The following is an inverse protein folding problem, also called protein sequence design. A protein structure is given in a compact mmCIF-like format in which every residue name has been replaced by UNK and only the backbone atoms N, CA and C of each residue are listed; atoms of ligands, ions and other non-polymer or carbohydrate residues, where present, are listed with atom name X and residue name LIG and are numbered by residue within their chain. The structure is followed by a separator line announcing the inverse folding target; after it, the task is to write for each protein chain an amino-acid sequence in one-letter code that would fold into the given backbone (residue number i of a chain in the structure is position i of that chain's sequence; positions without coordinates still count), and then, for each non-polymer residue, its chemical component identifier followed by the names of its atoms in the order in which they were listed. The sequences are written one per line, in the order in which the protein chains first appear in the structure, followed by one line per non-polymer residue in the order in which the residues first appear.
data_IF_880972768728
#
_entry.id   IF_880972768728
#
_cell.length_a   1.000
_cell.length_b   1.000
_cell.length_c   1.000
_cell.angle_alpha   90.00
_cell.angle_beta   90.00
_cell.angle_gamma   90.00
#
_symmetry.space_group_name_H-M   'P 1'
#
loop_
_entity.id
_entity.type
_entity.pdbx_description
1 polymer ?
#
# COMPACT_ATOMS: atom_id res chain seq x y z
N UNK A 1 9.57 26.95 19.59
CA UNK A 1 10.66 25.84 18.76
C UNK A 1 9.80 24.84 18.12
N UNK A 2 10.49 24.39 17.52
CA UNK A 2 10.22 23.54 15.97
C UNK A 2 10.27 21.96 16.35
N UNK A 3 8.81 21.38 16.51
CA UNK A 3 9.14 20.17 16.75
C UNK A 3 10.29 19.59 15.90
N UNK A 4 10.91 18.40 16.51
CA UNK A 4 11.86 17.71 15.25
C UNK A 4 10.56 16.77 14.82
N UNK A 5 10.90 16.90 12.87
CA UNK A 5 9.97 15.94 12.21
C UNK A 5 10.53 14.56 12.40
N UNK A 6 9.71 13.62 12.13
CA UNK A 6 10.15 12.00 12.23
C UNK A 6 10.78 11.75 10.79
N UNK A 7 11.59 11.14 10.55
CA UNK A 7 12.35 10.97 9.25
C UNK A 7 11.55 9.28 8.75
N UNK A 8 11.41 9.29 7.64
CA UNK A 8 10.70 8.58 7.11
C UNK A 8 11.50 7.42 6.06
N UNK A 9 11.80 6.70 5.72
CA UNK A 9 11.81 6.13 4.53
C UNK A 9 10.66 5.05 3.96
N UNK A 10 10.85 5.88 2.66
CA UNK A 10 9.76 5.19 2.07
C UNK A 10 10.03 4.30 0.93
N UNK A 11 9.45 3.31 1.03
CA UNK A 11 9.69 1.69 -0.19
C UNK A 11 8.93 1.51 -1.50
N UNK A 12 8.69 2.36 -2.43
CA UNK A 12 7.66 1.47 -3.35
C UNK A 12 6.96 2.76 -3.80
N UNK A 13 7.62 3.77 -4.41
CA UNK A 13 6.69 4.90 -5.03
C UNK A 13 5.94 4.79 -6.48
N UNK A 14 5.57 4.07 -6.69
CA UNK A 14 4.11 4.27 -7.42
C UNK A 14 2.80 4.87 -7.03
N UNK A 15 1.53 4.76 -7.29
CA UNK A 15 0.34 5.19 -6.93
C UNK A 15 0.40 5.65 -5.53
N UNK A 16 0.17 4.67 -5.35
CA UNK A 16 0.00 4.62 -3.17
C UNK A 16 1.20 4.83 -2.37
N UNK A 17 2.40 4.92 -3.04
CA UNK A 17 3.52 5.10 -2.01
C UNK A 17 3.95 6.79 -2.47
N UNK A 18 3.59 7.24 -3.40
CA UNK A 18 3.48 8.89 -3.80
C UNK A 18 2.31 9.50 -3.50
N UNK A 19 1.05 9.18 -2.59
CA UNK A 19 0.14 9.66 -2.01
C UNK A 19 0.51 9.21 -0.82
N UNK A 20 1.02 8.39 -0.28
CA UNK A 20 1.91 8.40 1.29
C UNK A 20 2.78 9.14 2.03
N UNK A 21 3.84 9.05 0.83
CA UNK A 21 4.93 9.96 1.13
C UNK A 21 4.54 11.59 0.81
N UNK A 22 3.49 12.21 0.29
CA UNK A 22 2.55 13.56 -0.18
C UNK A 22 2.04 13.71 1.60
N UNK A 23 1.26 12.60 1.61
CA UNK A 23 0.62 12.80 3.06
C UNK A 23 1.38 12.99 4.20
N UNK A 24 2.42 12.01 4.22
CA UNK A 24 2.92 12.37 5.31
C UNK A 24 4.07 14.07 5.15
N UNK A 25 4.34 14.59 4.65
CA UNK A 25 4.93 15.76 4.08
C UNK A 25 4.30 16.54 4.67
N UNK A 26 3.18 16.85 3.73
CA UNK A 26 1.78 17.67 4.01
C UNK A 26 1.89 18.26 5.28
N UNK A 27 1.75 17.09 6.51
CA UNK A 27 0.89 17.74 7.80
C UNK A 27 2.58 18.33 8.62
N UNK A 28 3.70 18.55 8.20
CA UNK A 28 4.96 19.40 8.07
C UNK A 28 5.58 18.18 9.05
N UNK A 29 5.23 17.32 9.83
CA UNK A 29 5.43 16.40 10.63
C UNK A 29 6.79 15.46 10.53
N UNK A 30 7.08 14.77 9.25
CA UNK A 30 7.80 14.24 8.80
C UNK A 30 8.61 14.88 7.90
N UNK A 31 9.56 14.10 7.51
CA UNK A 31 10.81 14.34 6.46
C UNK A 31 11.04 13.24 5.87
N UNK A 32 10.36 12.85 4.40
CA UNK A 32 10.44 11.62 3.79
C UNK A 32 11.34 11.91 3.00
N UNK A 33 12.53 10.20 2.54
CA UNK A 33 13.14 9.78 2.19
C UNK A 33 12.38 9.14 1.09
N UNK A 34 12.18 8.96 -0.20
CA UNK A 34 11.85 8.16 -1.17
C UNK A 34 12.78 7.36 -1.96
N UNK A 35 12.79 5.64 -2.06
CA UNK A 35 13.67 5.05 -2.78
C UNK A 35 12.86 4.56 -3.87
N UNK A 36 13.68 5.28 -5.12
CA UNK A 36 12.62 5.49 -6.20
C UNK A 36 13.52 4.36 -7.20
N UNK A 37 12.56 3.36 -8.03
CA UNK A 37 13.24 2.92 -9.01
C UNK A 37 13.62 3.22 -10.37
N UNK A 38 12.22 2.69 -11.17
CA UNK A 38 11.92 3.42 -12.50
C UNK A 38 12.01 4.88 -12.51
N UNK A 39 11.30 5.78 -11.65
CA UNK A 39 10.71 6.93 -11.35
C UNK A 39 12.61 7.83 -11.32
N UNK A 40 13.32 6.93 -10.64
CA UNK A 40 14.71 8.41 -9.86
C UNK A 40 14.68 9.08 -10.90
N UNK A 41 15.16 8.94 -11.95
CA UNK A 41 15.40 10.03 -13.11
C UNK A 41 14.71 11.08 -13.40
N UNK A 42 13.34 11.25 -13.89
CA UNK A 42 12.02 11.62 -14.15
C UNK A 42 12.16 12.68 -12.63
N UNK A 43 11.42 12.01 -11.57
CA UNK A 43 11.26 12.83 -10.37
C UNK A 43 12.97 13.57 -9.59
N UNK A 44 13.61 12.93 -9.73
CA UNK A 44 14.57 13.65 -9.77
C UNK A 44 14.57 15.24 -10.40
N UNK A 45 14.52 15.16 -11.69
CA UNK A 45 14.61 16.34 -12.60
C UNK A 45 13.46 16.96 -12.79
N UNK A 46 12.27 16.50 -12.46
CA UNK A 46 10.66 17.01 -12.95
C UNK A 46 9.65 17.39 -11.78
N UNK A 47 10.10 16.18 -10.53
CA UNK A 47 9.27 15.85 -9.66
C UNK A 47 8.30 14.90 -10.12
N UNK A 48 7.05 14.78 -9.68
CA UNK A 48 6.27 13.73 -9.84
C UNK A 48 5.16 14.78 -10.14
N UNK A 49 3.84 14.78 -10.85
CA UNK A 49 3.14 15.64 -11.21
C UNK A 49 1.65 13.98 -10.77
N UNK A 50 1.13 15.25 -9.67
CA UNK A 50 0.14 14.74 -9.15
C UNK A 50 -1.06 15.55 -9.13
N UNK A 51 -2.27 14.55 -9.71
CA UNK A 51 -3.78 14.38 -10.50
C UNK A 51 -4.36 13.92 -9.08
N UNK A 52 -4.98 14.58 -8.29
CA UNK A 52 -5.67 14.07 -6.99
C UNK A 52 -6.93 14.59 -6.34
N UNK A 53 -7.70 13.53 -6.23
CA UNK A 53 -9.16 14.48 -5.77
C UNK A 53 -9.29 14.98 -4.35
N UNK A 54 -8.54 14.72 -4.12
CA UNK A 54 -8.23 15.20 -2.38
C UNK A 54 -6.98 15.96 -2.12
N UNK A 55 -6.12 16.28 -3.10
CA UNK A 55 -5.46 17.32 -2.97
C UNK A 55 -4.99 18.46 -4.26
N UNK A 56 -5.67 17.47 -4.89
CA UNK A 56 -5.68 18.87 -6.10
C UNK A 56 -4.87 18.23 -7.48
N UNK A 57 -4.29 18.92 -7.96
CA UNK A 57 -3.51 19.07 -9.20
C UNK A 57 -2.10 19.32 -8.79
N UNK A 58 -1.33 18.78 -8.60
CA UNK A 58 0.62 19.29 -7.99
C UNK A 58 1.18 19.37 -9.45
N UNK A 59 1.70 20.32 -9.46
CA UNK A 59 3.43 20.06 -10.41
C UNK A 59 4.47 19.96 -9.71
N UNK A 60 5.61 18.92 -10.22
CA UNK A 60 6.63 19.13 -9.57
C UNK A 60 7.18 18.95 -8.45
N UNK A 61 6.19 17.79 -7.53
CA UNK A 61 6.22 17.69 -6.47
C UNK A 61 7.30 16.82 -5.97
N UNK A 62 8.18 16.84 -5.00
CA UNK A 62 9.45 15.75 -4.74
C UNK A 62 8.95 15.84 -3.31
N UNK A 63 9.37 14.52 -2.58
CA UNK A 63 10.16 14.26 -1.49
C UNK A 63 10.69 15.00 -1.10
N UNK A 64 11.34 15.14 0.91
CA UNK A 64 12.27 16.08 1.07
C UNK A 64 13.73 15.07 0.36
N UNK A 65 13.75 14.04 0.60
CA UNK A 65 14.70 13.64 -0.58
C UNK A 65 14.13 12.50 -1.21
N UNK A 66 15.34 11.89 -2.34
CA UNK A 66 15.25 11.15 -3.56
C UNK A 66 15.88 10.42 -3.48
N UNK A 67 15.91 8.84 -3.13
CA UNK A 67 17.55 8.15 -4.07
C UNK A 67 16.99 7.20 -4.31
N UNK A 68 18.26 6.43 -5.16
CA UNK A 68 17.85 5.54 -6.07
C UNK A 68 18.27 3.62 -5.68
N UNK A 69 18.66 3.58 -4.44
CA UNK A 69 19.32 2.52 -3.83
C UNK A 69 18.59 2.62 -1.99
N UNK A 70 18.52 1.70 -1.03
CA UNK A 70 18.27 1.64 -0.02
C UNK A 70 19.70 2.63 0.55
N UNK A 71 19.41 3.08 1.72
CA UNK A 71 20.29 3.57 2.80
C UNK A 71 20.75 2.98 3.54
N UNK A 72 21.74 3.33 4.28
CA UNK A 72 22.40 2.63 5.24
C UNK A 72 21.25 3.37 6.21
N UNK A 73 20.89 2.58 7.73
CA UNK A 73 20.34 2.79 9.10
C UNK A 73 20.53 4.37 9.13
N UNK A 74 21.55 4.64 9.16
CA UNK A 74 22.14 6.39 9.77
C UNK A 74 22.35 7.07 8.26
N UNK A 75 21.83 8.23 8.52
CA UNK A 75 21.71 9.74 7.55
C UNK A 75 23.41 9.89 7.69
N UNK A 76 23.63 10.74 6.89
CA UNK A 76 25.26 11.50 7.13
C UNK A 76 25.47 12.21 8.47
N UNK A 77 24.43 12.51 8.77
CA UNK A 77 24.62 13.20 10.52
C UNK A 77 24.79 12.20 11.32
N UNK A 78 24.97 11.13 11.41
CA UNK A 78 24.23 9.49 12.20
C UNK A 78 22.73 9.45 13.09
N UNK A 79 21.39 10.24 12.52
CA UNK A 79 20.54 10.18 12.43
C UNK A 79 20.11 8.94 11.78
N UNK A 80 19.19 7.89 13.04
CA UNK A 80 18.14 6.73 11.97
C UNK A 80 17.12 7.05 11.36
N UNK A 81 15.97 6.29 11.27
CA UNK A 81 14.63 6.84 10.68
C UNK A 81 13.76 5.86 11.52
N UNK A 82 12.92 6.99 12.17
CA UNK A 82 12.19 6.64 12.79
C UNK A 82 10.56 6.20 11.92
N UNK A 83 10.77 5.70 11.20
CA UNK A 83 9.46 4.57 10.30
C UNK A 83 10.04 4.34 9.24
N UNK A 84 10.25 2.88 8.67
CA UNK A 84 10.46 2.89 7.01
C UNK A 84 9.05 1.95 6.77
N UNK A 85 8.33 3.00 5.21
CA UNK A 85 6.92 2.57 5.06
C UNK A 85 7.20 1.99 3.81
N UNK A 86 6.75 0.64 3.98
CA UNK A 86 6.38 -0.29 2.36
C UNK A 86 4.97 -0.14 1.57
N UNK A 87 5.19 0.37 0.99
CA UNK A 87 4.32 0.23 -0.49
C UNK A 87 4.17 -0.27 -2.00
N UNK A 88 5.52 -0.98 -1.94
CA UNK A 88 5.80 -2.15 -2.98
C UNK A 88 4.57 -3.30 -3.20
N UNK A 89 4.64 -3.73 -4.39
CA UNK A 89 3.65 -5.38 -4.54
C UNK A 89 4.63 -6.06 -3.66
N UNK A 90 3.66 -6.99 -2.81
CA UNK A 90 3.73 -8.24 -1.91
C UNK A 90 4.11 -9.22 -3.39
N UNK A 91 5.34 -9.74 -3.53
CA UNK A 91 5.53 -10.58 -4.39
C UNK A 91 6.41 -11.79 -3.62
N UNK A 92 5.94 -13.00 -2.99
CA UNK A 92 6.76 -13.30 -2.21
C UNK A 92 7.98 -14.56 -2.68
N UNK A 93 7.47 -14.55 -3.96
CA UNK A 93 8.59 -15.30 -4.64
C UNK A 93 9.81 -14.70 -5.31
N UNK A 94 9.53 -13.25 -5.51
CA UNK A 94 10.83 -12.49 -5.87
C UNK A 94 11.99 -12.36 -4.57
N UNK A 95 13.10 -12.72 -4.75
CA UNK A 95 14.60 -12.34 -4.28
C UNK A 95 15.25 -11.35 -4.68
N UNK A 96 15.98 -10.66 -3.72
CA UNK A 96 15.70 -10.48 -2.01
C UNK A 96 14.23 -9.84 -2.71
N UNK A 97 13.73 -10.40 -0.83
CA UNK A 97 12.42 -10.20 -0.14
C UNK A 97 12.19 -8.64 0.19
N UNK A 98 11.50 -8.51 0.42
CA UNK A 98 11.29 -7.09 0.79
C UNK A 98 12.12 -6.77 2.61
N UNK A 99 12.22 -7.60 3.21
CA UNK A 99 12.77 -8.03 4.88
C UNK A 99 14.23 -7.81 4.51
N UNK A 100 14.88 -7.95 3.40
CA UNK A 100 16.09 -8.33 2.62
C UNK A 100 16.13 -6.45 2.55
N UNK A 101 15.74 -6.82 1.41
CA UNK A 101 15.97 -4.84 0.74
C UNK A 101 16.20 -3.84 1.71
N UNK A 102 15.14 -4.06 3.07
CA UNK A 102 14.97 -2.87 4.26
C UNK A 102 15.77 -3.11 4.84
N UNK A 103 16.55 -4.61 5.20
CA UNK A 103 17.58 -4.70 6.39
C UNK A 103 18.71 -3.10 6.92
N UNK A 104 19.46 -3.57 5.45
CA UNK A 104 20.51 -2.18 5.93
C UNK A 104 20.11 -0.60 6.71
N UNK A 105 18.71 -0.36 6.50
CA UNK A 105 18.34 0.75 6.87
C UNK A 105 17.38 0.91 8.23
N UNK A 106 16.95 -0.83 8.82
CA UNK A 106 16.61 -0.87 10.19
C UNK A 106 17.34 -0.31 11.32
N UNK A 107 16.94 0.29 12.22
CA UNK A 107 17.47 0.25 13.51
C UNK A 107 16.75 -0.41 14.75
N UNK A 108 17.48 -1.77 15.12
CA UNK A 108 16.93 -2.11 15.96
C UNK A 108 16.91 -1.82 17.43
N UNK A 109 15.21 -1.57 17.80
CA UNK A 109 14.75 -1.52 19.27
C UNK A 109 14.09 0.11 18.86
N UNK A 110 14.17 0.75 17.36
CA UNK A 110 13.91 1.85 17.24
C UNK A 110 12.50 2.41 16.10
N UNK A 111 13.87 1.51 14.95
CA UNK A 111 12.69 2.04 13.71
C UNK A 111 11.38 0.95 13.71
N UNK A 112 10.27 1.99 13.06
CA UNK A 112 8.83 1.03 12.77
C UNK A 112 8.56 0.75 11.84
N UNK A 113 8.46 -0.27 11.11
CA UNK A 113 8.21 -0.69 9.89
C UNK A 113 6.76 -1.18 9.88
N UNK A 114 5.80 0.10 8.99
CA UNK A 114 4.92 0.15 7.97
C UNK A 114 4.93 -0.24 7.20
N UNK A 115 3.69 -1.77 6.86
CA UNK A 115 3.06 -2.16 5.87
C UNK A 115 1.62 -1.58 5.34
N UNK A 116 1.91 -0.98 4.18
CA UNK A 116 0.70 -0.82 3.45
C UNK A 116 -0.04 -1.16 3.02
N UNK A 117 1.13 -2.87 2.23
CA UNK A 117 0.91 -3.67 1.06
C UNK A 117 -0.32 -4.19 0.97
N UNK A 118 -0.52 -4.85 0.05
CA UNK A 118 -2.22 -5.69 0.23
C UNK A 118 -1.32 -7.35 0.62
N UNK A 119 -2.52 -8.05 1.62
CA UNK A 119 -2.21 -9.27 1.79
C UNK A 119 -2.81 -9.36 2.74
N UNK A 120 -2.73 -10.29 3.28
CA UNK A 120 -2.83 -11.37 4.59
C UNK A 120 -1.60 -12.02 5.44
N UNK A 121 -1.49 -11.97 6.89
CA UNK A 121 0.27 -11.96 7.59
C UNK A 121 1.25 -11.76 6.61
N UNK A 122 0.97 -10.67 5.92
CA UNK A 122 2.40 -10.29 5.43
C UNK A 122 3.53 -9.64 6.66
N UNK A 123 2.73 -9.35 7.74
CA UNK A 123 4.08 -8.82 8.64
C UNK A 123 4.58 -10.30 9.34
N UNK A 124 4.68 -11.39 9.10
CA UNK A 124 5.13 -12.27 9.87
C UNK A 124 6.50 -12.57 9.11
N UNK A 125 7.00 -12.56 8.27
CA UNK A 125 8.37 -12.50 7.53
C UNK A 125 9.04 -11.48 8.68
N UNK A 126 8.14 -9.98 8.70
CA UNK A 126 9.11 -8.83 9.22
C UNK A 126 9.59 -8.89 11.00
N UNK A 127 8.08 -9.41 11.75
CA UNK A 127 8.24 -9.73 13.23
C UNK A 127 9.59 -11.05 13.59
N UNK A 128 9.36 -11.76 12.22
CA UNK A 128 10.56 -13.01 12.43
C UNK A 128 12.09 -12.30 12.25
N UNK A 129 12.53 -11.41 11.57
CA UNK A 129 13.46 -11.45 10.96
C UNK A 129 14.04 -9.59 11.69
N UNK A 130 12.98 -8.97 12.42
CA UNK A 130 13.38 -7.54 12.76
C UNK A 130 12.26 -8.18 14.33
N UNK A 131 13.04 -9.05 15.61
CA UNK A 131 12.40 -9.30 16.51
C UNK A 131 12.62 -8.00 17.84
N UNK A 132 13.03 -7.26 17.48
CA UNK A 132 13.02 -5.79 18.58
C UNK A 132 12.60 -4.61 17.85
N UNK A 133 11.55 -4.68 17.00
CA UNK A 133 11.17 -3.46 15.78
C UNK A 133 10.04 -3.67 16.18
N UNK A 134 9.17 -2.58 16.25
CA UNK A 134 7.25 -2.36 15.69
C UNK A 134 6.89 -3.14 14.46
N UNK A 135 6.25 -3.39 14.44
CA UNK A 135 5.23 -3.86 13.01
C UNK A 135 4.52 -3.29 13.31
N UNK A 136 4.07 -2.47 12.11
CA UNK A 136 2.47 -1.91 11.47
C UNK A 136 2.10 -1.98 10.62
N UNK A 137 0.94 -2.49 10.91
CA UNK A 137 -0.27 -2.86 9.57
C UNK A 137 -0.96 -1.78 9.11
N UNK A 138 -1.18 -1.57 7.88
CA UNK A 138 -1.81 -0.70 7.44
C UNK A 138 -2.41 -1.03 5.80
N UNK A 139 -3.79 -1.19 6.11
CA UNK A 139 -4.94 -1.30 5.26
C UNK A 139 -5.31 -0.09 4.80
N UNK A 140 -4.64 0.19 3.29
CA UNK A 140 -5.47 1.25 2.90
C UNK A 140 -6.37 0.69 1.63
N UNK A 141 -7.38 1.67 1.59
CA UNK A 141 -8.61 1.86 0.59
C UNK A 141 -8.21 2.87 -0.28
N UNK A 142 -7.73 2.59 -1.60
CA UNK A 142 -7.46 4.24 -2.14
C UNK A 142 -7.31 3.34 -3.47
N UNK A 143 -7.95 4.25 -4.86
CA UNK A 143 -7.36 4.42 -5.95
C UNK A 143 -6.56 5.53 -6.46
N UNK A 144 -5.46 5.09 -6.64
CA UNK A 144 -4.08 5.46 -6.92
C UNK A 144 -3.05 4.45 -7.54
N UNK A 145 -2.56 5.15 -9.22
CA UNK A 145 -1.60 4.68 -9.82
C UNK A 145 -1.32 5.22 -10.87
N UNK A 146 -0.12 4.74 -10.92
CA UNK A 146 1.21 5.26 -11.93
C UNK A 146 0.22 5.42 -13.70
N UNK A 147 0.29 6.68 -14.16
CA UNK A 147 -0.05 6.68 -15.75
C UNK A 147 0.88 6.69 -16.45
N UNK A 148 2.32 6.91 -16.21
CA UNK A 148 3.20 7.38 -16.90
C UNK A 148 4.52 7.66 -15.54
N UNK A 149 5.83 7.59 -15.95
CA UNK A 149 6.70 7.77 -14.90
C UNK A 149 6.57 9.40 -14.97
N UNK A 150 6.48 9.11 -13.16
CA UNK A 150 6.52 10.42 -12.64
C UNK A 150 5.38 10.94 -12.75
N UNK A 151 3.76 10.31 -13.18
CA UNK A 151 2.39 10.99 -13.18
C UNK A 151 1.91 10.34 -12.84
N UNK A 152 1.13 10.59 -11.52
CA UNK A 152 0.15 9.69 -10.51
C UNK A 152 -1.36 10.31 -10.96
N UNK A 153 -2.54 9.42 -10.86
CA UNK A 153 -3.38 9.73 -10.66
C UNK A 153 -4.35 9.49 -9.33
N UNK A 154 -4.37 9.83 -8.75
CA UNK A 154 -5.60 9.70 -7.06
C UNK A 154 -6.92 10.01 -7.53
N UNK A 155 -7.65 8.80 -7.76
CA UNK A 155 -9.02 8.47 -8.46
C UNK A 155 -10.20 8.73 -7.08
N UNK A 156 -9.82 7.91 -6.06
CA UNK A 156 -10.19 7.97 -4.74
C UNK A 156 -9.66 8.10 -3.59
N UNK A 157 -10.91 8.65 -2.83
CA UNK A 157 -10.35 9.36 -1.03
C UNK A 157 -9.39 8.15 -0.17
N UNK A 158 -8.18 8.69 -0.28
CA UNK A 158 -7.45 7.87 0.80
C UNK A 158 -7.98 7.60 2.17
N UNK A 159 -8.24 6.54 2.26
CA UNK A 159 -8.67 5.84 3.63
C UNK A 159 -7.90 4.96 4.20
N UNK A 160 -6.83 5.01 5.09
CA UNK A 160 -5.95 4.34 5.78
C UNK A 160 -6.02 4.03 6.84
N UNK A 161 -6.33 2.26 7.16
CA UNK A 161 -6.26 1.99 8.65
C UNK A 161 -5.65 1.37 9.20
N UNK A 162 -4.58 1.91 10.35
CA UNK A 162 -3.48 1.69 10.82
C UNK A 162 -3.82 0.82 12.23
N UNK A 163 -2.67 -0.26 12.38
CA UNK A 163 -2.38 -0.84 13.72
C UNK A 163 -1.42 -1.86 13.97
N UNK A 164 -0.90 -1.83 15.47
CA UNK A 164 0.40 -2.67 15.79
C UNK A 164 0.07 -3.88 15.52
N UNK A 165 0.63 -4.61 15.06
CA UNK A 165 0.76 -6.36 14.69
C UNK A 165 1.49 -6.84 15.67
N UNK A 166 0.57 -7.61 16.19
CA UNK A 166 1.52 -7.88 17.76
C UNK A 166 2.72 -8.88 17.64
N UNK A 167 4.22 -8.23 18.07
CA UNK A 167 5.41 -8.71 17.87
C UNK A 167 5.40 -9.23 19.61
N UNK A 168 5.59 -10.58 20.15
CA UNK A 168 5.60 -11.12 21.13
C UNK A 168 6.61 -10.48 22.32
N UNK A 169 7.64 -9.95 21.50
CA UNK A 169 9.01 -9.75 22.29
C UNK A 169 9.13 -8.35 22.57
N UNK A 170 7.60 -7.78 22.65
CA UNK A 170 7.76 -6.44 22.50
C UNK A 170 6.55 -5.68 23.58
N UNK A 171 6.37 -4.74 24.42
CA UNK A 171 5.49 -4.62 25.20
C UNK A 171 4.66 -3.69 24.31
N UNK A 172 2.85 -4.51 24.27
CA UNK A 172 2.53 -3.82 23.38
C UNK A 172 1.50 -2.53 23.57
N UNK A 173 1.86 -1.58 25.10
CA UNK A 173 1.46 -0.29 24.66
C UNK A 173 2.79 0.53 23.86
N UNK A 174 3.88 -0.19 23.53
CA UNK A 174 4.87 0.78 22.46
C UNK A 174 4.15 0.63 21.25
N UNK A 175 4.01 -0.96 20.73
CA UNK A 175 3.62 -1.30 19.64
C UNK A 175 2.53 -0.03 18.88
N UNK A 176 1.57 0.14 20.18
CA UNK A 176 0.19 1.00 19.84
C UNK A 176 0.74 2.39 19.83
N UNK A 177 1.58 2.54 20.93
CA UNK A 177 2.09 4.13 20.35
C UNK A 177 2.79 4.09 19.67
N UNK A 178 3.81 3.90 18.73
CA UNK A 178 3.82 4.03 17.40
C UNK A 178 2.94 3.90 16.35
N UNK A 179 1.92 3.26 16.60
CA UNK A 179 1.05 3.08 15.39
C UNK A 179 -0.17 4.44 15.08
N UNK A 180 -0.37 4.48 16.78
CA UNK A 180 -1.22 5.76 16.81
C UNK A 180 0.08 7.05 16.35
N UNK A 181 1.56 7.17 16.52
CA UNK A 181 1.93 8.44 16.44
C UNK A 181 1.88 8.40 14.64
N UNK A 182 1.92 7.03 13.91
CA UNK A 182 2.41 6.94 12.83
C UNK A 182 0.86 7.75 12.17
N UNK A 183 -0.23 7.42 12.70
CA UNK A 183 -1.88 7.81 12.60
C UNK A 183 -1.87 9.18 12.25
N UNK A 184 -1.21 10.09 13.19
CA UNK A 184 -1.50 11.81 13.31
C UNK A 184 -0.16 11.90 12.63
N UNK A 185 1.04 11.59 12.04
CA UNK A 185 1.69 12.06 11.08
C UNK A 185 1.32 11.84 9.94
N UNK A 186 0.50 10.82 9.16
CA UNK A 186 -0.16 10.43 8.26
C UNK A 186 -1.46 11.63 8.05
N UNK A 187 -1.73 11.79 8.93
CA UNK A 187 -3.56 12.23 9.12
C UNK A 187 -3.16 14.23 9.08
N UNK A 188 -2.04 15.04 9.45
CA UNK A 188 -1.66 15.51 10.09
C UNK A 188 -1.91 17.10 9.05
N UNK A 189 -2.01 16.61 7.73
CA UNK A 189 -2.42 17.06 6.49
C UNK A 189 -3.82 18.01 6.51
N UNK A 190 -4.72 16.79 6.73
CA UNK A 190 -6.28 17.07 7.30
C UNK A 190 -6.85 16.66 5.66
N UNK A 191 -6.13 16.08 4.55
CA UNK A 191 -6.66 15.69 3.38
C UNK A 191 -6.93 14.20 3.29
N UNK A 192 -6.48 13.27 3.98
CA UNK A 192 -6.55 11.90 3.87
C UNK A 192 -7.57 11.34 5.09
N UNK A 193 -8.02 10.13 5.47
CA UNK A 193 -8.45 9.86 6.34
C UNK A 193 -7.79 8.49 7.19
N UNK A 194 -6.91 8.81 8.09
CA UNK A 194 -5.83 7.53 8.37
C UNK A 194 -6.37 7.63 10.01
N UNK A 195 -6.91 6.32 10.32
CA UNK A 195 -7.89 5.65 11.59
C UNK A 195 -6.94 4.91 12.21
N UNK A 196 -6.64 4.88 13.62
CA UNK A 196 -5.97 3.77 14.59
C UNK A 196 -7.22 2.88 14.94
N UNK A 197 -6.92 1.09 14.44
CA UNK A 197 -7.62 0.57 14.51
C UNK A 197 -7.12 -1.05 15.24
N UNK A 198 -7.74 -1.20 16.68
CA UNK A 198 -6.55 -2.19 18.11
C UNK A 198 -6.79 -3.37 17.24
N UNK A 199 -8.09 -3.53 16.70
CA UNK A 199 -8.14 -5.09 15.67
C UNK A 199 -7.62 -5.06 14.58
N UNK A 200 -6.46 -4.97 13.66
CA UNK A 200 -6.38 -4.75 12.80
C UNK A 200 -5.69 -6.07 12.02
N UNK A 201 -6.53 -6.99 12.36
CA UNK A 201 -6.51 -8.61 12.01
C UNK A 201 -7.71 -8.27 11.30
N UNK A 202 -8.37 -7.79 12.03
CA UNK A 202 -10.38 -7.93 11.73
C UNK A 202 -10.14 -7.06 10.62
N UNK A 203 -9.61 -6.13 10.63
CA UNK A 203 -9.51 -5.27 9.08
C UNK A 203 -9.23 -6.05 8.33
N UNK A 204 -7.90 -6.50 7.82
CA UNK A 204 -7.33 -7.32 7.27
C UNK A 204 -8.03 -8.69 6.13
N UNK A 205 -8.67 -9.19 7.33
CA UNK A 205 -9.81 -9.92 6.90
C UNK A 205 -11.19 -9.36 6.09
N UNK A 206 -11.68 -8.50 6.80
CA UNK A 206 -12.65 -7.56 6.24
C UNK A 206 -12.31 -6.92 4.58
N UNK A 207 -10.79 -6.47 4.29
CA UNK A 207 -10.02 -6.13 3.22
C UNK A 207 -9.96 -7.38 2.03
N UNK A 208 -9.96 -8.54 3.07
CA UNK A 208 -9.37 -9.80 2.26
C UNK A 208 -10.83 -10.37 1.65
N UNK A 209 -12.09 -9.69 1.88
CA UNK A 209 -13.40 -10.87 1.52
C UNK A 209 -13.00 -10.05 0.16
N UNK A 210 -12.93 -8.66 -0.02
CA UNK A 210 -12.66 -7.90 -1.58
C UNK A 210 -11.82 -8.44 -2.27
N UNK A 211 -10.89 -8.68 -2.20
CA UNK A 211 -9.52 -8.87 -2.29
C UNK A 211 -8.81 -9.92 -2.90
N UNK A 212 -9.79 -11.53 -2.12
CA UNK A 212 -9.51 -12.55 -2.79
C UNK A 212 -10.82 -13.23 -3.43
N UNK A 213 -11.93 -12.28 -3.48
CA UNK A 213 -13.31 -12.17 -4.52
C UNK A 213 -12.89 -11.53 -5.75
N UNK A 214 -13.43 -10.16 -5.77
CA UNK A 214 -13.63 -9.74 -7.02
C UNK A 214 -12.21 -9.73 -7.70
N UNK A 215 -10.98 -9.20 -6.91
CA UNK A 215 -9.78 -9.35 -7.62
C UNK A 215 -9.63 -9.91 -8.68
N UNK A 216 -9.14 -11.90 -7.85
CA UNK A 216 -8.92 -12.50 -8.85
C UNK A 216 -9.97 -13.09 -10.19
N UNK A 217 -11.44 -13.07 -9.31
CA UNK A 217 -12.01 -13.21 -10.86
C UNK A 217 -12.31 -12.37 -12.00
N UNK A 218 -12.20 -11.27 -11.42
CA UNK A 218 -12.45 -9.77 -12.26
C UNK A 218 -11.01 -10.29 -13.38
N UNK A 219 -9.89 -10.36 -13.23
CA UNK A 219 -8.80 -10.63 -13.59
C UNK A 219 -8.87 -12.07 -14.55
N UNK A 220 -9.15 -13.23 -14.05
CA UNK A 220 -9.37 -14.17 -14.95
C UNK A 220 -10.78 -14.28 -15.94
N UNK A 221 -11.59 -13.33 -15.43
CA UNK A 221 -12.94 -13.23 -16.79
C UNK A 221 -12.27 -11.88 -17.46
N UNK A 222 -11.65 -11.18 -17.57
CA UNK A 222 -11.50 -9.80 -17.79
C UNK A 222 -12.47 -8.72 -17.99
N UNK A 223 -13.43 -8.98 -16.77
CA UNK A 223 -14.34 -8.43 -16.90
C UNK A 223 -14.19 -7.40 -15.58
N UNK A 224 -14.44 -5.59 -15.13
CA UNK A 224 -14.54 -5.22 -14.51
C UNK A 224 -16.29 -5.78 -13.43
N UNK A 225 -15.76 -4.87 -11.87
CA UNK A 225 -16.80 -5.42 -11.18
C UNK A 225 -17.98 -5.42 -11.60
N UNK A 226 -18.65 -4.32 -12.38
CA UNK A 226 -20.39 -3.83 -13.34
C UNK A 226 -20.22 -5.14 -13.95
N UNK A 227 -19.53 -5.50 -14.79
CA UNK A 227 -19.71 -6.19 -15.98
C UNK A 227 -19.76 -7.53 -15.09
N UNK A 228 -19.17 -7.69 -14.46
CA UNK A 228 -19.09 -9.40 -13.60
C UNK A 228 -20.33 -9.60 -13.31
N UNK A 229 -21.36 -8.08 -12.36
CA UNK A 229 -22.22 -8.48 -11.78
C UNK A 229 -23.52 -8.26 -12.62
N UNK A 230 -23.36 -8.38 -13.88
CA UNK A 230 -24.54 -7.95 -14.61
C UNK A 230 -24.51 -9.28 -15.58
N UNK A 231 -23.08 -10.21 -15.41
CA UNK A 231 -23.21 -11.49 -16.21
C UNK A 231 -23.66 -12.63 -15.16
N UNK A 232 -24.91 -12.39 -15.59
CA UNK A 232 -25.74 -14.20 -15.72
C UNK A 232 -25.60 -14.37 -13.34
N UNK A 233 -25.38 -15.54 -13.47
CA UNK A 233 -25.11 -15.57 -11.77
C UNK A 233 -24.14 -15.87 -11.56
N UNK A 234 -23.05 -15.32 -12.12
CA UNK A 234 -21.30 -14.86 -11.60
C UNK A 234 -21.26 -14.73 -10.33
N UNK A 235 -21.96 -14.07 -9.61
CA UNK A 235 -21.90 -13.42 -8.34
C UNK A 235 -22.51 -14.17 -7.56
N UNK A 236 -23.71 -15.22 -7.65
CA UNK A 236 -24.08 -16.31 -6.56
C UNK A 236 -23.35 -17.35 -6.56
N UNK A 237 -22.45 -17.67 -8.04
CA UNK A 237 -21.98 -18.64 -8.30
C UNK A 237 -20.55 -19.22 -7.66
N UNK A 238 -19.95 -17.56 -8.48
CA UNK A 238 -18.27 -17.31 -7.75
C UNK A 238 -17.82 -16.23 -6.83
N UNK A 239 -18.24 -14.97 -6.89
CA UNK A 239 -17.88 -13.97 -6.01
C UNK A 239 -18.24 -14.57 -4.37
N UNK A 240 -19.82 -14.37 -4.31
CA UNK A 240 -20.39 -14.84 -2.84
C UNK A 240 -19.62 -16.18 -2.28
N UNK A 241 -19.38 -17.26 -3.27
CA UNK A 241 -18.94 -18.17 -2.83
C UNK A 241 -17.32 -18.28 -1.86
N UNK A 242 -16.72 -17.37 -2.82
CA UNK A 242 -15.57 -17.08 -2.54
C UNK A 242 -15.19 -16.77 -1.54
N UNK A 243 -16.22 -15.34 -1.09
CA UNK A 243 -15.97 -14.86 -0.19
C UNK A 243 -16.87 -15.04 1.14
N UNK A 244 -16.92 -16.19 0.86
CA UNK A 244 -17.85 -17.32 2.29
C UNK A 244 -16.50 -18.54 2.90
N UNK A 245 -16.18 -18.54 1.65
CA UNK A 245 -14.47 -19.62 1.90
C UNK A 245 -13.37 -18.12 2.84
N UNK A 246 -13.23 -17.33 2.28
CA UNK A 246 -12.79 -16.27 3.20
C UNK A 246 -13.16 -16.10 4.86
N UNK A 247 -14.45 -16.09 4.96
CA UNK A 247 -15.11 -15.92 6.45
C UNK A 247 -14.94 -16.82 7.20
N UNK A 248 -14.93 -17.94 6.38
CA UNK A 248 -14.88 -19.60 6.90
C UNK A 248 -13.51 -19.68 7.57
N UNK A 249 -12.58 -19.24 6.42
CA UNK A 249 -11.27 -19.38 7.46
C UNK A 249 -11.01 -18.22 8.20
N UNK A 250 -11.55 -17.37 7.97
CA UNK A 250 -11.31 -16.24 8.94
C UNK A 250 -11.86 -16.45 10.55
N UNK A 251 -13.28 -16.98 10.95
CA UNK A 251 -13.80 -17.54 11.69
C UNK A 251 -12.98 -18.90 12.61
N UNK A 252 -11.88 -19.33 11.78
CA UNK A 252 -11.18 -20.79 12.22
C UNK A 252 -9.87 -19.75 13.11
N UNK A 253 -9.44 -18.91 12.64
CA UNK A 253 -8.42 -18.06 12.94
C UNK A 253 -8.75 -16.88 13.88
N UNK A 254 -10.36 -17.13 14.13
CA UNK A 254 -10.56 -16.55 15.63
C UNK A 254 -10.67 -15.04 15.24
N UNK A 255 -11.50 -14.59 13.88
CA UNK A 255 -11.83 -13.24 13.30
C UNK A 255 -12.82 -13.28 12.75
N UNK A 256 -14.06 -13.73 13.63
CA UNK A 256 -15.46 -13.77 13.04
C UNK A 256 -15.95 -12.44 12.45
N UNK A 257 -15.89 -12.55 11.28
CA UNK A 257 -16.87 -11.49 10.50
C UNK A 257 -18.12 -11.48 10.17
N UNK A 258 -18.97 -10.41 10.33
CA UNK A 258 -20.77 -10.01 10.20
C UNK A 258 -20.67 -10.61 8.46
N UNK A 259 -21.86 -11.39 8.91
CA UNK A 259 -22.15 -12.00 7.42
C UNK A 259 -22.87 -10.51 6.43
N UNK A 260 -23.42 -9.24 6.79
CA UNK A 260 -23.60 -8.24 6.23
C UNK A 260 -22.13 -8.23 5.36
N UNK A 261 -21.44 -8.34 5.71
CA UNK A 261 -20.23 -7.78 4.99
C UNK A 261 -19.80 -8.62 3.65
N UNK A 262 -20.78 -9.63 2.93
CA UNK A 262 -20.82 -9.63 1.50
C UNK A 262 -21.66 -8.95 1.13
N UNK A 263 -23.01 -8.13 1.30
CA UNK A 263 -23.75 -7.26 1.17
C UNK A 263 -22.89 -6.01 0.94
N UNK A 264 -22.05 -5.45 2.28
CA UNK A 264 -21.33 -4.42 1.74
C UNK A 264 -20.45 -4.49 0.72
N UNK A 265 -19.58 -5.16 1.20
CA UNK A 265 -19.02 -5.95 -0.19
C UNK A 265 -19.19 -5.33 -1.79
N UNK A 266 -20.11 -5.90 -1.99
CA UNK A 266 -20.75 -5.56 -2.99
C UNK A 266 -21.54 -4.34 -3.36
N UNK A 267 -21.90 -4.12 -2.14
CA UNK A 267 -22.86 -2.92 -2.68
C UNK A 267 -21.64 -1.19 -2.69
N UNK A 268 -20.41 -1.72 -2.17
CA UNK A 268 -19.46 -0.89 -1.76
C UNK A 268 -18.74 -0.75 -3.90
N UNK A 269 -19.28 -1.64 -4.30
CA UNK A 269 -18.82 -1.93 -5.82
C UNK A 269 -19.90 -1.85 -6.93
N UNK A 270 -20.89 -0.44 -7.05
CA UNK A 270 -21.97 -0.51 -7.37
C UNK A 270 -21.68 -1.24 -8.96
N UNK A 271 -22.73 -1.39 -9.70
CA UNK A 271 -22.97 -1.91 -10.85
C UNK A 271 -22.37 -0.94 -12.16
N UNK A 272 -22.94 0.24 -11.84
CA UNK A 272 -22.25 1.50 -12.72
C UNK A 272 -21.09 2.21 -12.70
N UNK A 273 -20.08 2.11 -11.77
CA UNK A 273 -18.66 2.50 -11.76
C UNK A 273 -17.96 1.37 -12.88
N UNK A 274 -18.42 0.25 -12.96
CA UNK A 274 -17.56 -0.21 -13.63
C UNK A 274 -15.62 -0.55 -13.17
N UNK A 275 -16.09 -0.63 -12.00
CA UNK A 275 -14.57 -0.28 -11.48
C UNK A 275 -13.44 -1.94 -11.75
N UNK A 276 -12.68 -1.25 -12.45
CA UNK A 276 -11.73 -2.49 -12.55
C UNK A 276 -10.67 -2.61 -11.44
N UNK A 277 -10.41 -4.31 -10.93
CA UNK A 277 -9.93 -4.24 -10.10
C UNK A 277 -8.31 -4.12 -9.69
N UNK A 278 -7.35 -3.51 -9.06
CA UNK A 278 -6.05 -3.73 -9.07
C UNK A 278 -5.25 -5.12 -9.49
N UNK A 279 -5.51 -6.16 -9.27
CA UNK A 279 -5.07 -7.34 -9.98
C UNK A 279 -5.20 -7.61 -11.33
N UNK A 280 -6.42 -6.79 -11.49
CA UNK A 280 -6.61 -7.13 -13.28
C UNK A 280 -5.92 -5.86 -14.29
N UNK A 281 -6.10 -4.66 -13.40
CA UNK A 281 -4.76 -3.76 -14.39
C UNK A 281 -3.67 -4.12 -14.12
N UNK A 282 -3.58 -4.47 -12.99
CA UNK A 282 -1.59 -5.57 -12.69
C UNK A 282 -1.66 -6.67 -13.97
N UNK A 283 -2.37 -7.02 -14.69
CA UNK A 283 -2.30 -8.15 -15.39
C UNK A 283 -2.45 -7.83 -17.05
N UNK A 284 -2.86 -6.42 -16.85
CA UNK A 284 -3.68 -5.81 -18.51
C UNK A 284 -1.96 -5.35 -18.63
N UNK A 285 -1.51 -4.61 -17.57
CA UNK A 285 -0.24 -3.79 -17.87
C UNK A 285 0.93 -5.05 -18.51
N UNK A 286 1.06 -5.88 -17.73
CA UNK A 286 2.17 -7.05 -18.01
C UNK A 286 1.62 -7.30 -19.72
N UNK A 287 0.68 -7.88 -19.75
CA UNK A 287 0.05 -8.13 -21.58
C UNK A 287 0.54 -7.11 -22.66
N UNK A 288 0.56 -5.40 -22.10
CA UNK A 288 0.27 -4.50 -23.37
C UNK A 288 2.06 -4.55 -23.81
N UNK A 289 2.80 -4.64 -21.91
CA UNK A 289 4.18 -4.45 -22.05
C UNK A 289 4.54 -6.01 -23.08
N UNK A 290 4.22 -7.05 -22.80
CA UNK A 290 4.77 -8.28 -23.42
C UNK A 290 4.14 -8.01 -25.56
N UNK A 291 3.09 -7.36 -25.75
CA UNK A 291 2.63 -7.15 -26.62
C UNK A 291 3.59 -5.71 -27.29
N UNK A 292 3.66 -4.78 -26.47
CA UNK A 292 4.69 -4.03 -26.98
C UNK A 292 6.34 -4.77 -27.33
N UNK A 293 6.21 -5.78 -26.65
CA UNK A 293 7.85 -6.33 -27.11
C UNK A 293 7.68 -7.32 -28.48
N UNK A 294 6.44 -7.73 -28.33
CA UNK A 294 6.64 -8.49 -29.87
C UNK A 294 5.81 -7.90 -31.04
N UNK A 295 5.81 -6.82 -30.87
CA UNK A 295 5.70 -6.15 -32.35
C UNK A 295 6.56 -5.86 -33.13
N UNK A 296 7.08 -6.20 -34.46
CA UNK A 296 8.35 -6.41 -34.91
C UNK A 296 8.66 -4.77 -35.81
N UNK A 297 8.02 -4.11 -35.14
CA UNK A 297 7.88 -2.65 -35.68
C UNK A 297 8.78 -1.88 -34.77
N UNK A 298 10.00 -1.88 -33.96
CA UNK A 298 10.68 -0.64 -33.34
C UNK A 298 12.18 -0.77 -34.16
N UNK A 299 12.85 -0.55 -35.11
CA UNK A 299 13.69 -0.23 -35.63
C UNK A 299 14.19 1.33 -34.87
N UNK A 300 15.74 0.52 -34.24
CA UNK A 300 16.65 1.65 -33.97
C UNK A 300 16.39 3.06 -32.80
N UNK A 301 16.87 2.69 -31.51
CA UNK A 301 17.79 4.25 -31.41
C UNK A 301 17.19 4.51 -29.77
N UNK A 302 18.36 4.14 -28.57
CA UNK A 302 18.47 4.96 -27.80
C UNK A 302 18.57 3.83 -26.53
#
# INVERSE_FOLDING_TARGET
MTLRKNRVLLIGSGGIGTIAALNLETGGLAEVTSVLRSNYKVVRSKGFTIRSCQHGDIESWRPTESLDAIPSRYDAQGRPFDFIVCCTKNIPDIIPTLCDIIAPAVTPGHTAIVLIQNGLNIERPFSHQFQNNVIVSGISRIDAHELAPGIIEHKQNDVLHIGAFNNPSLHFKVQEMAAKRFVEIYGMGGKTTCLYKPDVNFDRWSKLVYNASFNPICALTHLNTGELQRTGRAVDTLVIPAMKEVMAVAKKEGHELPERIIDDTIKSNPIHDNITPSMQIDLEKVKSSLNAESSPNLTAGL
#
